data_IF_902843989116
#
_entry.id   IF_902843989116
#
_cell.length_a   1.000
_cell.length_b   1.000
_cell.length_c   1.000
_cell.angle_alpha   90.00
_cell.angle_beta   90.00
_cell.angle_gamma   90.00
#
_symmetry.space_group_name_H-M   'P 1'
#
loop_
_entity.id
_entity.type
_entity.pdbx_description
1 polymer ?
#
# COMPACT_ATOMS: atom_id res chain seq x y z
N UNK A 1 -13.37 -15.84 6.13
CA UNK A 1 -14.37 -14.98 6.51
C UNK A 1 -13.66 -13.91 6.15
N UNK A 2 -13.75 -12.30 5.34
CA UNK A 2 -12.96 -11.60 4.34
C UNK A 2 -12.77 -10.14 5.49
N UNK A 3 -11.67 -9.62 5.55
CA UNK A 3 -11.42 -8.97 6.30
C UNK A 3 -11.56 -7.63 5.63
N UNK A 4 -12.43 -7.08 4.95
CA UNK A 4 -12.52 -5.39 4.37
C UNK A 4 -12.09 -4.41 4.84
N UNK A 5 -10.61 -3.89 4.68
CA UNK A 5 -10.10 -2.36 4.94
C UNK A 5 -10.70 -1.67 3.27
N UNK A 6 -11.09 -0.45 4.02
CA UNK A 6 -10.98 0.67 2.48
C UNK A 6 -9.71 1.63 3.66
N UNK A 7 -9.33 2.58 2.80
CA UNK A 7 -8.48 3.64 3.02
C UNK A 7 -8.49 4.98 2.85
N UNK A 8 -7.78 6.01 3.87
CA UNK A 8 -8.18 7.48 3.38
C UNK A 8 -7.47 7.98 4.51
N UNK A 9 -6.87 9.48 3.89
CA UNK A 9 -6.49 10.27 4.84
C UNK A 9 -7.54 11.30 4.90
N UNK A 10 -8.18 11.22 6.00
CA UNK A 10 -8.94 12.62 7.02
C UNK A 10 -8.14 13.63 6.93
N UNK A 11 -8.45 14.65 5.82
CA UNK A 11 -8.34 15.42 5.79
C UNK A 11 -9.52 16.80 6.64
N UNK A 12 -10.35 16.23 6.96
CA UNK A 12 -11.59 17.42 7.11
C UNK A 12 -11.72 17.87 8.69
N UNK A 13 -10.57 16.67 9.54
CA UNK A 13 -10.37 17.19 10.99
C UNK A 13 -9.96 18.58 10.80
N UNK A 14 -10.54 19.48 10.90
CA UNK A 14 -9.64 21.01 11.62
C UNK A 14 -8.67 21.34 10.78
N UNK A 15 -9.31 22.03 9.22
CA UNK A 15 -8.23 22.38 8.37
C UNK A 15 -7.16 22.22 7.46
N UNK A 16 -6.52 21.06 8.21
CA UNK A 16 -6.06 20.41 7.04
C UNK A 16 -4.74 20.65 7.77
N UNK A 17 -3.72 19.04 8.34
CA UNK A 17 -2.03 20.07 8.13
C UNK A 17 -1.45 18.90 9.75
N UNK A 18 -2.35 18.18 9.66
CA UNK A 18 -1.74 16.88 10.57
C UNK A 18 -1.03 15.36 9.43
N UNK A 19 0.35 16.34 9.85
CA UNK A 19 1.28 15.34 9.35
C UNK A 19 1.49 14.05 9.94
N UNK A 20 0.73 12.86 9.09
CA UNK A 20 0.65 11.42 10.25
C UNK A 20 2.21 11.33 10.02
N UNK A 21 2.55 10.71 11.30
CA UNK A 21 4.13 9.99 11.68
C UNK A 21 4.26 8.53 11.54
N UNK A 22 5.51 8.43 12.54
CA UNK A 22 5.96 6.99 12.09
C UNK A 22 4.95 6.37 13.41
N UNK A 23 4.82 7.05 14.55
CA UNK A 23 3.83 6.69 15.51
C UNK A 23 2.84 6.68 14.92
N UNK A 24 2.00 7.34 14.98
CA UNK A 24 0.73 7.15 13.61
C UNK A 24 0.89 5.86 12.90
N UNK A 25 1.22 5.62 11.40
CA UNK A 25 1.72 4.76 11.10
C UNK A 25 1.68 3.51 11.70
N UNK A 26 2.97 3.21 12.49
CA UNK A 26 3.07 2.19 13.48
C UNK A 26 1.40 1.61 14.29
N UNK A 27 1.16 2.45 14.92
CA UNK A 27 -0.39 2.23 15.46
C UNK A 27 -1.19 1.78 14.47
N UNK A 28 -1.32 2.70 13.51
CA UNK A 28 -2.85 2.92 12.71
C UNK A 28 -3.47 4.03 13.14
N UNK A 29 -4.41 4.44 12.48
CA UNK A 29 -5.06 5.88 12.38
C UNK A 29 -6.41 5.88 11.34
N UNK A 30 -7.15 6.19 11.45
CA UNK A 30 -8.75 6.64 10.65
C UNK A 30 -10.00 5.55 11.25
N UNK A 31 -10.92 5.34 10.41
CA UNK A 31 -11.83 4.57 11.26
C UNK A 31 -11.89 3.69 10.08
N UNK A 32 -12.04 2.56 10.65
CA UNK A 32 -12.74 1.43 9.36
C UNK A 32 -13.83 0.98 8.62
N UNK A 33 -15.00 1.77 9.56
CA UNK A 33 -15.86 2.15 8.27
C UNK A 33 -16.22 3.05 7.20
N UNK A 34 -15.23 4.16 7.06
CA UNK A 34 -14.34 5.19 6.28
C UNK A 34 -13.07 4.02 5.76
N UNK A 35 -12.07 4.64 6.09
CA UNK A 35 -10.81 4.76 5.80
C UNK A 35 -9.45 5.35 6.69
N UNK A 36 -8.67 4.64 6.51
CA UNK A 36 -7.69 3.98 7.29
C UNK A 36 -6.56 3.17 6.83
N UNK A 37 -5.77 3.26 8.05
CA UNK A 37 -4.49 2.23 8.37
C UNK A 37 -4.55 1.66 9.63
N UNK A 38 -4.31 0.48 9.21
CA UNK A 38 -4.39 -0.70 9.87
C UNK A 38 -3.11 -0.32 11.32
N UNK A 39 -2.24 0.09 11.25
CA UNK A 39 -1.12 0.08 11.44
C UNK A 39 0.13 -0.84 11.21
N UNK A 40 1.50 -0.71 11.02
CA UNK A 40 2.15 -1.32 10.68
C UNK A 40 2.42 -2.49 11.24
N UNK A 41 2.43 -2.44 12.85
CA UNK A 41 2.89 -3.19 13.95
C UNK A 41 1.11 -4.35 13.58
N UNK A 42 0.56 -3.97 13.49
CA UNK A 42 -0.94 -5.20 13.18
C UNK A 42 -0.25 -6.21 12.16
N UNK A 43 -0.29 -5.11 10.82
CA UNK A 43 0.44 -5.66 9.66
C UNK A 43 1.39 -6.61 9.72
N UNK A 44 2.34 -6.30 10.43
CA UNK A 44 3.72 -7.40 11.08
C UNK A 44 3.36 -8.33 11.37
N UNK A 45 2.41 -8.42 12.79
CA UNK A 45 1.69 -9.71 13.27
C UNK A 45 1.38 -10.34 12.64
N UNK A 46 0.56 -9.50 12.02
CA UNK A 46 -0.03 -10.64 10.93
C UNK A 46 0.14 -11.53 10.02
N UNK A 47 1.13 -10.75 9.17
CA UNK A 47 1.72 -11.52 8.06
C UNK A 47 2.88 -12.19 8.36
N UNK A 48 3.52 -12.14 9.63
CA UNK A 48 4.40 -13.27 9.87
C UNK A 48 3.97 -14.37 10.69
N UNK A 49 2.69 -14.44 11.11
CA UNK A 49 1.75 -15.76 11.43
C UNK A 49 2.00 -16.74 10.65
N UNK A 50 1.58 -16.45 9.70
CA UNK A 50 0.91 -16.95 8.19
C UNK A 50 1.09 -17.09 7.05
N UNK A 51 1.23 -17.29 6.32
CA UNK A 51 1.65 -16.91 4.99
C UNK A 51 -0.10 -16.30 4.48
N UNK A 52 0.46 -14.85 3.68
CA UNK A 52 -0.85 -14.00 3.38
C UNK A 52 -0.65 -13.66 2.16
N UNK A 53 -1.34 -13.20 1.42
CA UNK A 53 -1.52 -12.41 0.33
C UNK A 53 -2.00 -11.64 0.27
N UNK A 54 -1.86 -10.09 -0.56
CA UNK A 54 -2.23 -8.82 -0.49
C UNK A 54 -3.03 -8.87 -1.89
N UNK A 55 -4.61 -7.95 -1.89
CA UNK A 55 -5.29 -7.62 -2.99
C UNK A 55 -5.25 -6.29 -2.56
N UNK A 56 -4.82 -5.00 -3.75
CA UNK A 56 -5.31 -3.88 -3.77
C UNK A 56 -6.27 -3.68 -4.98
N UNK A 57 -6.86 -2.93 -4.55
CA UNK A 57 -8.45 -2.57 -5.77
C UNK A 57 -8.00 -1.02 -5.55
N UNK A 58 -8.55 -0.74 -7.01
CA UNK A 58 -8.24 0.56 -7.53
C UNK A 58 -9.54 0.97 -8.42
N UNK A 59 -10.00 2.66 -8.37
CA UNK A 59 -10.66 3.06 -9.31
C UNK A 59 -10.04 4.81 -9.15
N UNK A 60 -10.61 4.63 -10.88
CA UNK A 60 -10.23 6.38 -11.21
C UNK A 60 -11.55 7.17 -11.28
N UNK A 61 -11.58 8.38 -11.77
CA UNK A 61 -12.49 9.35 -11.95
C UNK A 61 -13.33 9.43 -12.84
N UNK A 62 -13.30 8.31 -13.68
CA UNK A 62 -14.03 7.85 -14.94
C UNK A 62 -14.89 6.69 -14.21
N UNK A 63 -14.42 6.52 -13.40
CA UNK A 63 -15.30 4.97 -12.59
C UNK A 63 -14.94 3.77 -13.07
N UNK A 64 -13.52 3.43 -13.76
CA UNK A 64 -12.92 2.27 -14.15
C UNK A 64 -12.21 1.84 -13.27
N UNK A 65 -11.75 0.78 -12.66
CA UNK A 65 -11.53 -0.05 -12.04
C UNK A 65 -10.37 -1.22 -12.35
N UNK A 66 -9.72 -1.09 -11.61
CA UNK A 66 -8.44 -2.44 -11.63
C UNK A 66 -7.84 -2.90 -10.40
N UNK A 67 -7.27 -3.98 -10.33
CA UNK A 67 -6.58 -4.54 -9.44
C UNK A 67 -5.19 -5.35 -9.54
N UNK A 68 -4.77 -4.95 -8.46
CA UNK A 68 -3.08 -5.55 -8.15
C UNK A 68 -3.44 -6.57 -7.49
N UNK A 69 -3.05 -8.47 -7.50
CA UNK A 69 -2.54 -9.13 -6.23
C UNK A 69 -1.42 -9.84 -6.11
N UNK A 70 -0.84 -10.24 -4.58
CA UNK A 70 0.01 -10.78 -4.90
C UNK A 70 0.21 -11.92 -3.63
N UNK A 71 0.53 -12.93 -4.64
CA UNK A 71 0.01 -14.29 -4.10
C UNK A 71 1.02 -14.22 -2.27
N UNK A 72 1.94 -13.75 -2.41
CA UNK A 72 3.22 -13.61 -0.86
C UNK A 72 3.10 -11.68 -0.52
N UNK A 73 2.64 -11.77 0.60
CA UNK A 73 2.65 -10.48 1.33
C UNK A 73 3.06 -10.48 2.43
N UNK A 74 4.30 -9.15 3.21
CA UNK A 74 5.25 -9.88 4.06
C UNK A 74 5.60 -7.96 4.54
N UNK A 75 5.49 -7.97 5.89
CA UNK A 75 6.56 -6.81 6.18
C UNK A 75 7.21 -7.40 7.32
N UNK A 76 8.45 -6.59 7.32
CA UNK A 76 9.90 -7.14 8.23
C UNK A 76 9.14 -6.29 9.60
N UNK A 77 9.94 -6.54 10.98
CA UNK A 77 9.58 -5.77 12.02
C UNK A 77 9.93 -4.79 12.34
N UNK A 78 9.52 -3.70 13.44
CA UNK A 78 10.29 -2.36 13.34
C UNK A 78 11.56 -2.19 13.56
N UNK A 79 12.73 -2.88 13.67
CA UNK A 79 14.18 -3.15 13.72
C UNK A 79 14.28 -3.24 12.11
N UNK A 80 13.60 -3.67 11.61
CA UNK A 80 13.58 -3.74 10.26
C UNK A 80 13.18 -2.67 9.37
N UNK A 81 12.30 -1.99 9.65
CA UNK A 81 11.99 -0.10 9.25
C UNK A 81 10.55 -1.16 8.30
N UNK A 82 10.19 -1.94 8.64
CA UNK A 82 8.61 -2.18 8.23
C UNK A 82 8.90 -3.05 6.93
N UNK A 83 10.12 -3.06 6.53
CA UNK A 83 10.52 -3.50 4.76
C UNK A 83 9.28 -4.03 4.44
N UNK A 84 8.73 -4.13 3.20
CA UNK A 84 7.84 -4.41 2.55
C UNK A 84 8.98 -5.75 1.28
N UNK A 85 8.18 -6.96 1.81
CA UNK A 85 8.44 -8.04 0.68
C UNK A 85 6.65 -8.68 0.09
N UNK A 86 7.23 -8.65 -1.37
CA UNK A 86 6.04 -9.40 -2.38
C UNK A 86 6.37 -10.08 -2.95
N UNK A 87 5.59 -11.15 -3.57
CA UNK A 87 5.88 -11.88 -4.65
C UNK A 87 4.23 -12.63 -5.33
N UNK A 88 4.09 -13.16 -6.44
CA UNK A 88 3.22 -14.03 -7.30
C UNK A 88 2.55 -12.89 -7.99
N UNK A 89 2.55 -11.65 -8.33
CA UNK A 89 1.88 -10.68 -9.05
C UNK A 89 0.87 -11.76 -10.13
N UNK A 90 -0.27 -11.47 -10.08
CA UNK A 90 -1.58 -11.23 -10.98
C UNK A 90 -2.06 -9.86 -10.76
N UNK A 91 -2.94 -9.92 -12.49
CA UNK A 91 -3.57 -8.43 -12.10
C UNK A 91 -4.07 -7.88 -13.54
N UNK A 92 -4.71 -6.81 -13.51
CA UNK A 92 -5.61 -6.25 -14.49
C UNK A 92 -4.54 -4.83 -13.98
N UNK A 93 -4.23 -3.81 -13.16
CA UNK A 93 -3.41 -3.00 -12.72
C UNK A 93 -1.75 -2.77 -13.12
N UNK A 94 -1.24 -3.67 -13.08
CA UNK A 94 -0.26 -2.90 -13.89
C UNK A 94 0.57 -3.56 -12.65
N UNK A 95 2.17 -4.22 -12.58
CA UNK A 95 2.82 -4.57 -11.75
C UNK A 95 3.53 -3.06 -10.99
N UNK A 96 2.70 -2.26 -9.87
CA UNK A 96 3.65 -1.32 -9.73
C UNK A 96 4.64 -1.34 -8.26
N UNK A 97 4.40 -2.09 -7.65
CA UNK A 97 5.02 -2.42 -6.45
C UNK A 97 6.11 -3.24 -6.79
N UNK A 98 6.47 -4.03 -7.63
CA UNK A 98 7.69 -4.90 -7.93
C UNK A 98 8.69 -4.00 -9.05
N UNK A 99 8.04 -2.37 -9.31
CA UNK A 99 9.21 -1.95 -10.46
C UNK A 99 10.53 -1.90 -10.05
N UNK A 100 11.60 -2.09 -10.93
CA UNK A 100 12.47 -2.41 -10.68
C UNK A 100 13.20 -0.97 -9.65
N UNK A 101 12.84 0.43 -10.22
CA UNK A 101 13.45 1.36 -9.96
C UNK A 101 12.56 2.05 -9.23
N UNK A 102 11.33 2.22 -8.87
CA UNK A 102 10.37 2.80 -8.57
C UNK A 102 9.27 2.01 -7.93
N UNK A 103 9.14 0.71 -7.91
CA UNK A 103 8.74 0.37 -7.02
C UNK A 103 8.87 0.41 -5.44
N UNK A 104 7.95 -0.44 -4.99
CA UNK A 104 7.79 -0.71 -3.30
C UNK A 104 8.70 -2.14 -2.84
N UNK A 105 8.83 -3.11 -3.24
CA UNK A 105 9.27 -4.33 -2.56
C UNK A 105 10.54 -4.39 -2.23
N UNK A 106 10.73 -4.90 -1.57
CA UNK A 106 11.85 -5.08 -0.98
C UNK A 106 12.94 -3.22 0.12
N UNK A 107 11.78 -2.57 -0.18
CA UNK A 107 12.05 -1.41 0.17
C UNK A 107 11.46 -1.08 1.91
N UNK A 108 12.64 -0.47 2.93
CA UNK A 108 11.89 -0.21 3.71
C UNK A 108 11.14 0.95 4.26
N UNK A 109 9.78 1.27 5.48
CA UNK A 109 8.78 1.91 5.05
C UNK A 109 9.48 3.40 5.64
N UNK A 110 9.07 4.46 5.19
CA UNK A 110 9.59 5.47 5.47
C UNK A 110 8.24 6.24 5.62
N UNK A 111 8.55 7.51 7.09
CA UNK A 111 7.00 8.93 6.77
C UNK A 111 8.28 10.50 6.97
N UNK A 112 7.38 11.68 6.78
CA UNK A 112 8.60 12.83 6.80
C UNK A 112 9.12 12.86 8.29
N UNK A 113 9.34 12.11 9.19
CA UNK A 113 10.03 12.51 10.30
C UNK A 113 10.90 11.45 10.76
N UNK A 114 10.95 10.29 10.25
CA UNK A 114 11.48 9.11 9.71
C UNK A 114 12.16 8.43 7.89
N UNK A 115 12.99 9.08 7.48
CA UNK A 115 13.55 8.78 6.56
C UNK A 115 14.27 7.76 6.31
N UNK A 116 13.86 6.32 5.87
CA UNK A 116 14.66 5.37 5.51
C UNK A 116 14.36 4.99 3.69
N UNK A 117 14.09 5.77 3.21
CA UNK A 117 14.23 5.40 1.51
C UNK A 117 15.86 5.23 1.06
N UNK A 118 15.70 4.97 0.02
CA UNK A 118 16.86 4.60 -0.91
C UNK A 118 17.10 5.99 -1.62
N UNK A 119 16.55 7.13 -1.32
CA UNK A 119 16.69 8.20 -2.07
C UNK A 119 17.48 8.76 -1.19
N UNK A 120 18.65 10.60 -2.12
CA UNK A 120 19.12 11.43 -1.41
C UNK A 120 17.72 12.69 -0.86
N UNK A 121 17.11 12.29 -1.20
CA UNK A 121 15.32 12.80 -1.07
C UNK A 121 14.50 12.59 0.34
N UNK A 122 14.30 13.29 1.28
CA UNK A 122 13.10 12.71 1.81
C UNK A 122 11.60 12.56 1.03
N UNK A 123 11.42 11.26 0.23
CA UNK A 123 10.52 10.90 -0.20
C UNK A 123 9.10 11.04 0.93
N UNK A 124 9.02 10.74 1.65
CA UNK A 124 7.71 10.78 2.75
C UNK A 124 7.09 12.47 2.66
N UNK A 125 8.06 13.13 3.07
CA UNK A 125 8.33 14.54 3.08
C UNK A 125 7.48 15.27 1.51
N UNK A 126 8.44 14.83 0.63
CA UNK A 126 8.21 15.35 -0.91
C UNK A 126 6.58 14.65 -1.13
N UNK A 127 6.40 13.35 -1.21
CA UNK A 127 5.01 12.74 -1.57
C UNK A 127 3.54 12.54 -0.78
N UNK A 128 4.05 13.92 0.59
CA UNK A 128 3.13 13.46 1.48
C UNK A 128 2.50 12.14 2.08
N UNK A 129 2.95 11.44 2.35
CA UNK A 129 2.37 10.00 2.59
C UNK A 129 3.27 9.52 3.41
N UNK A 130 3.33 8.28 4.39
CA UNK A 130 4.10 7.07 4.77
C UNK A 130 4.15 6.54 3.99
N UNK A 131 4.81 5.27 3.15
CA UNK A 131 5.24 4.15 2.51
C UNK A 131 6.31 3.74 2.43
N UNK A 132 6.33 2.14 1.46
CA UNK A 132 7.57 1.98 1.38
C UNK A 132 8.40 2.23 -0.34
N UNK A 133 9.18 3.58 0.11
CA UNK A 133 9.72 4.29 -0.68
C UNK A 133 10.78 3.82 -0.90
N UNK A 134 11.10 3.72 -2.15
CA UNK A 134 12.64 3.13 -3.54
C UNK A 134 13.27 4.44 -3.29
N UNK A 135 13.03 5.02 -5.13
CA UNK A 135 13.66 6.11 -4.92
C UNK A 135 12.46 7.37 -5.63
N UNK A 136 11.89 7.36 -4.72
CA UNK A 136 10.77 8.21 -4.60
C UNK A 136 10.02 8.00 -5.67
N UNK A 137 9.26 6.61 -5.85
CA UNK A 137 7.98 5.99 -6.46
C UNK A 137 6.93 7.02 -6.32
N UNK A 138 5.75 6.16 -6.72
CA UNK A 138 4.43 6.14 -6.13
C UNK A 138 3.71 5.35 -5.44
N UNK A 139 2.84 6.13 -4.04
CA UNK A 139 2.43 4.86 -3.24
C UNK A 139 0.96 5.56 -3.24
N UNK A 140 0.28 4.97 -2.40
CA UNK A 140 -1.57 4.95 -2.10
C UNK A 140 -1.94 5.55 -1.06
N UNK A 141 -0.81 5.70 -0.16
CA UNK A 141 -0.84 6.91 0.98
C UNK A 141 -0.75 8.27 0.92
N UNK A 142 -0.90 8.98 -0.50
CA UNK A 142 -0.75 10.62 -0.68
C UNK A 142 -1.86 11.21 -0.57
N UNK A 143 -1.62 12.31 -0.91
CA UNK A 143 -2.90 13.41 -0.72
C UNK A 143 -4.16 12.95 -1.37
N UNK A 144 -5.25 12.74 -1.13
CA UNK A 144 -6.44 12.95 -2.07
C UNK A 144 -6.94 14.19 -2.65
N UNK A 145 -6.72 14.29 -4.25
CA UNK A 145 -7.09 15.54 -5.00
C UNK A 145 -8.29 15.56 -5.70
N UNK A 146 -9.10 16.06 -5.70
CA UNK A 146 -10.40 16.10 -6.14
C UNK A 146 -10.07 16.21 -7.60
N UNK A 147 -9.17 16.76 -8.24
CA UNK A 147 -8.55 16.73 -9.72
C UNK A 147 -7.77 15.68 -10.04
N UNK A 148 -8.05 14.84 -10.99
CA UNK A 148 -6.92 13.58 -10.99
C UNK A 148 -6.09 14.20 -12.08
N UNK A 149 -5.76 15.14 -12.54
CA UNK A 149 -4.80 15.84 -13.20
C UNK A 149 -4.27 17.02 -12.87
N UNK A 150 -4.46 17.32 -11.17
CA UNK A 150 -3.39 18.54 -10.58
C UNK A 150 -2.38 18.50 -10.71
N UNK A 151 -1.60 19.37 -10.84
CA UNK A 151 0.08 19.75 -11.25
C UNK A 151 0.84 19.14 -9.96
N UNK A 152 -0.36 18.79 -8.96
CA UNK A 152 0.31 18.02 -7.77
C UNK A 152 0.05 16.56 -7.73
N UNK A 153 -0.27 15.96 -8.88
CA UNK A 153 -1.24 14.70 -8.84
C UNK A 153 -0.53 13.82 -8.19
N UNK A 154 0.86 13.92 -8.88
CA UNK A 154 2.13 13.15 -8.43
C UNK A 154 2.71 13.14 -6.53
N UNK A 155 1.60 13.44 -5.76
CA UNK A 155 1.97 13.96 -4.52
C UNK A 155 0.41 12.73 -3.89
N UNK A 156 -0.30 12.58 -4.80
CA UNK A 156 -1.87 11.86 -4.45
C UNK A 156 -1.30 10.16 -4.40
N UNK A 157 -2.87 9.74 -4.50
CA UNK A 157 -3.19 8.31 -4.60
C UNK A 157 -2.43 8.22 -6.01
N UNK A 158 -1.31 7.16 -6.15
CA UNK A 158 -0.98 6.80 -7.44
C UNK A 158 -0.18 5.44 -7.47
N UNK A 159 -0.85 4.55 -8.87
CA UNK A 159 -0.71 3.29 -9.48
C UNK A 159 0.20 3.64 -10.74
N UNK A 160 1.39 3.66 -10.94
CA UNK A 160 1.71 4.35 -12.09
C UNK A 160 1.75 3.23 -12.71
N UNK A 161 2.01 2.06 -12.68
CA UNK A 161 1.76 1.27 -14.59
C UNK A 161 0.42 1.38 -15.27
N UNK A 162 -0.81 1.61 -13.94
CA UNK A 162 -2.01 1.86 -14.62
C UNK A 162 -2.12 3.31 -15.37
N UNK A 163 -2.16 4.49 -14.41
CA UNK A 163 -2.38 5.69 -15.04
C UNK A 163 -0.90 6.81 -14.98
N UNK A 164 -0.14 6.67 -14.68
CA UNK A 164 1.45 7.00 -14.89
C UNK A 164 1.46 7.82 -14.05
N UNK A 165 2.92 8.62 -13.99
CA UNK A 165 3.07 9.34 -12.81
C UNK A 165 2.72 10.83 -12.04
N UNK A 166 1.19 11.18 -13.24
CA UNK A 166 0.76 12.57 -12.71
C UNK A 166 -0.24 11.91 -12.74
N UNK A 167 -1.05 11.43 -12.53
CA UNK A 167 -2.76 11.00 -12.77
C UNK A 167 -2.66 10.58 -11.01
N UNK A 168 -3.76 11.25 -10.41
CA UNK A 168 -3.61 10.55 -8.71
C UNK A 168 -5.69 9.77 -9.18
N UNK A 169 -5.80 8.62 -8.41
CA UNK A 169 -6.77 8.17 -8.43
C UNK A 169 -7.59 8.77 -7.07
N UNK A 170 -9.05 8.05 -7.46
CA UNK A 170 -9.82 8.50 -6.87
C UNK A 170 -10.44 7.26 -5.74
N UNK A 171 -10.16 6.12 -5.94
CA UNK A 171 -10.34 5.47 -4.48
C UNK A 171 -8.88 4.09 -4.91
N UNK A 172 -8.17 3.81 -3.35
CA UNK A 172 -7.65 2.85 -3.15
C UNK A 172 -7.77 2.38 -1.90
N UNK A 173 -7.35 0.77 -2.27
CA UNK A 173 -8.15 -0.36 -1.13
C UNK A 173 -7.07 -1.90 -0.97
N UNK A 174 -6.44 -1.55 -0.01
CA UNK A 174 -5.60 -3.08 0.37
C UNK A 174 -6.22 -3.67 1.32
N UNK A 175 -5.88 -4.72 1.29
CA UNK A 175 -6.35 -5.89 1.79
C UNK A 175 -6.08 -7.21 1.96
N UNK A 176 -5.85 -7.97 2.46
CA UNK A 176 -4.76 -8.37 3.32
C UNK A 176 -5.42 -10.37 3.73
N UNK A 177 -5.39 -11.24 3.30
CA UNK A 177 -5.77 -12.51 4.12
C UNK A 177 -5.04 -14.14 3.93
N UNK A 178 -4.66 -14.56 5.16
CA UNK A 178 -4.05 -15.91 4.79
C UNK A 178 -4.04 -16.69 3.49
N UNK A 179 -3.29 -16.98 2.86
CA UNK A 179 -2.84 -17.70 1.69
C UNK A 179 -3.84 -19.05 1.89
N UNK A 180 -4.71 -19.62 1.21
CA UNK A 180 -5.14 -20.98 1.30
C UNK A 180 -4.05 -21.66 0.28
N UNK A 181 -3.22 -22.62 1.09
CA UNK A 181 -2.42 -23.67 0.10
C UNK A 181 -3.33 -24.43 -1.08
N UNK A 182 -2.75 -24.69 -1.93
CA UNK A 182 -3.57 -25.53 -3.12
C UNK A 182 -3.81 -27.03 -2.14
N UNK A 183 -4.97 -27.28 -2.27
CA UNK A 183 -5.58 -28.47 -2.09
C UNK A 183 -4.31 -29.30 -2.02
N UNK A 184 -4.03 -29.98 -1.05
CA UNK A 184 -3.57 -31.03 -1.65
C UNK A 184 -4.14 -32.35 -2.02
N UNK A 185 -4.14 -32.38 -3.22
CA UNK A 185 -4.91 -33.84 -3.99
C UNK A 185 -4.72 -34.53 -3.38
N UNK A 186 -5.72 -35.71 -2.54
CA UNK A 186 -5.23 -37.01 -1.76
C UNK A 186 -5.57 -37.73 -2.98
N UNK A 187 -4.38 -38.12 -3.65
CA UNK A 187 -4.64 -39.09 -4.59
C UNK A 187 -4.86 -40.56 -3.51
N UNK A 188 -6.22 -41.01 -3.59
CA UNK A 188 -6.83 -41.93 -3.01
C UNK A 188 -6.08 -42.80 -4.20
N UNK A 189 -5.03 -43.58 -3.11
CA UNK A 189 -5.05 -45.22 -3.28
C UNK A 189 -6.01 -46.12 -3.78
N UNK A 190 -6.34 -46.70 -5.04
CA UNK A 190 -6.79 -48.07 -5.28
C UNK A 190 -6.78 -48.98 -4.14
N UNK A 191 -7.45 -49.72 -3.32
CA UNK A 191 -7.76 -50.95 -2.97
C UNK A 191 -9.11 -51.37 -3.60
#
# INVERSE_FOLDING_TARGET
>A
TYWFLKVYCDQETTDGGWTVDWADYKNGFGEPSKDFWLGNENIYMLTNNEEYSLRVELEDFEGNKRYAQYSHFKIHSEADYYKLEIDGYEGNAGDSLNDPWYGSNNSPFSTYNKDNDRSSLNCASMLKGGWWWKSCGRGLNGLYLHDPQDITARQGIVWFRWRGWDYTLKKSKMMIRPRIPPQQTISGTSL
#
